data_IF_135305221928
#
_entry.id   IF_135305221928
#
_cell.length_a   1.000
_cell.length_b   1.000
_cell.length_c   1.000
_cell.angle_alpha   90.00
_cell.angle_beta   90.00
_cell.angle_gamma   90.00
#
_symmetry.space_group_name_H-M   'P 1'
#
loop_
_entity.id
_entity.type
_entity.pdbx_description
1 polymer ?
#
# COMPACT_ATOMS: atom_id res chain seq x y z
N UNK A 1 -26.68 -10.71 9.34
CA UNK A 1 -25.48 -11.43 9.16
C UNK A 1 -24.79 -11.38 7.60
N UNK A 2 -23.66 -11.45 7.39
CA UNK A 2 -23.47 -11.37 6.52
C UNK A 2 -22.12 -12.44 6.22
N UNK A 3 -22.04 -12.91 4.62
CA UNK A 3 -20.59 -13.72 4.60
C UNK A 3 -19.87 -12.56 4.31
N UNK A 4 -18.21 -12.92 4.09
CA UNK A 4 -17.16 -11.96 4.27
C UNK A 4 -15.96 -12.42 4.67
N UNK A 5 -14.31 -12.06 3.86
CA UNK A 5 -13.52 -12.34 3.85
C UNK A 5 -12.63 -11.39 4.73
N UNK A 6 -12.09 -12.21 5.15
CA UNK A 6 -10.46 -11.06 6.20
C UNK A 6 -9.91 -10.85 5.69
N UNK A 7 -9.46 -9.90 4.73
CA UNK A 7 -7.32 -9.97 4.48
C UNK A 7 -6.85 -9.44 5.49
N UNK A 8 -5.65 -10.16 5.47
CA UNK A 8 -4.81 -9.64 6.23
C UNK A 8 -3.20 -10.12 5.60
N UNK A 9 -2.52 -8.96 5.12
CA UNK A 9 -1.30 -9.16 4.80
C UNK A 9 -1.51 -9.75 3.00
N UNK A 10 -0.98 -10.91 2.79
CA UNK A 10 -1.36 -12.36 1.35
C UNK A 10 -2.26 -12.91 1.66
N UNK A 11 -2.93 -13.23 3.17
CA UNK A 11 -4.11 -14.02 3.54
C UNK A 11 -5.62 -13.51 3.20
N UNK A 12 -6.39 -14.76 2.61
CA UNK A 12 -7.69 -14.17 2.95
C UNK A 12 -8.25 -15.41 3.59
N UNK A 13 -9.26 -15.08 4.72
CA UNK A 13 -9.70 -15.62 4.84
C UNK A 13 -11.18 -15.90 5.24
N UNK A 14 -12.18 -16.59 4.53
CA UNK A 14 -13.58 -16.46 4.68
C UNK A 14 -14.40 -17.05 6.16
N UNK A 15 -15.19 -16.29 6.06
CA UNK A 15 -16.33 -15.67 7.69
C UNK A 15 -18.00 -15.30 7.20
N UNK A 16 -18.27 -15.21 8.34
CA UNK A 16 -19.21 -14.25 8.74
C UNK A 16 -19.09 -12.88 9.97
N UNK A 17 -19.83 -11.68 8.92
CA UNK A 17 -20.22 -11.14 9.95
C UNK A 17 -21.26 -11.08 10.34
N UNK A 18 -21.25 -10.52 12.06
CA UNK A 18 -22.62 -10.56 12.57
C UNK A 18 -22.18 -9.40 13.52
N UNK A 19 -23.54 -9.20 13.43
CA UNK A 19 -24.23 -7.62 13.71
C UNK A 19 -24.94 -7.90 14.80
N UNK A 20 -24.09 -7.78 16.37
CA UNK A 20 -25.00 -7.94 17.68
C UNK A 20 -25.12 -6.93 18.01
N UNK A 21 -26.27 -6.36 19.12
CA UNK A 21 -26.44 -5.26 19.86
C UNK A 21 -25.77 -4.88 20.04
N UNK A 22 -24.65 -4.07 20.64
CA UNK A 22 -23.93 -3.20 21.02
C UNK A 22 -22.31 -3.95 20.37
N UNK A 23 -21.86 -4.95 19.70
CA UNK A 23 -20.95 -5.54 19.25
C UNK A 23 -21.49 -5.83 17.33
N UNK A 24 -20.40 -6.25 16.79
CA UNK A 24 -20.01 -6.48 16.01
C UNK A 24 -19.02 -7.83 15.66
N UNK A 25 -19.52 -8.66 15.43
CA UNK A 25 -18.36 -10.02 15.28
C UNK A 25 -17.65 -10.29 14.49
N UNK A 26 -16.37 -10.98 13.42
CA UNK A 26 -15.85 -11.26 12.55
C UNK A 26 -15.55 -12.89 12.69
N UNK A 27 -16.18 -13.76 12.34
CA UNK A 27 -15.79 -15.32 12.38
C UNK A 27 -15.58 -15.95 11.57
N UNK A 28 -14.33 -16.37 11.64
CA UNK A 28 -12.98 -17.15 10.24
C UNK A 28 -13.87 -18.45 10.22
N UNK A 29 -13.86 -19.52 8.80
CA UNK A 29 -13.92 -20.68 8.62
C UNK A 29 -15.53 -21.58 8.73
N UNK A 30 -16.48 -20.32 8.68
CA UNK A 30 -17.87 -20.37 8.79
C UNK A 30 -18.51 -19.32 7.47
N UNK A 31 -19.11 -20.34 6.81
CA UNK A 31 -20.51 -19.57 5.91
C UNK A 31 -21.76 -19.85 6.08
N UNK A 32 -22.46 -19.02 5.15
CA UNK A 32 -23.87 -19.20 5.25
C UNK A 32 -24.30 -19.71 3.57
N UNK A 33 -25.06 -20.87 4.02
CA UNK A 33 -25.42 -21.20 2.81
C UNK A 33 -26.85 -20.60 2.32
N UNK A 34 -27.11 -21.17 1.18
CA UNK A 34 -28.36 -20.79 -0.16
C UNK A 34 -29.89 -21.36 1.13
N UNK A 35 -29.64 -21.97 2.03
CA UNK A 35 -30.51 -22.80 2.62
C UNK A 35 -30.40 -22.29 3.97
N UNK A 36 -29.99 -20.98 4.40
CA UNK A 36 -29.62 -19.88 5.72
C UNK A 36 -28.84 -20.92 6.69
N UNK A 37 -28.40 -21.87 6.27
CA UNK A 37 -27.77 -22.68 7.46
C UNK A 37 -26.28 -22.51 7.82
N UNK A 38 -25.67 -22.11 8.71
CA UNK A 38 -24.48 -21.44 8.69
C UNK A 38 -23.45 -22.91 9.17
N UNK A 39 -22.64 -23.11 8.08
CA UNK A 39 -21.48 -24.57 8.23
C UNK A 39 -20.46 -23.87 8.21
N UNK A 40 -19.48 -25.10 8.53
CA UNK A 40 -17.83 -24.86 9.04
C UNK A 40 -17.61 -25.42 7.09
N UNK A 41 -16.87 -24.12 6.84
CA UNK A 41 -16.37 -24.51 5.36
C UNK A 41 -15.71 -25.84 4.87
N UNK A 42 -14.68 -26.40 6.04
CA UNK A 42 -13.87 -27.02 5.90
C UNK A 42 -14.90 -28.94 6.10
N UNK A 43 -15.86 -28.20 6.62
CA UNK A 43 -16.81 -29.99 6.76
C UNK A 43 -17.68 -30.08 5.67
N UNK A 44 -17.51 -28.75 4.74
CA UNK A 44 -18.38 -29.08 3.22
C UNK A 44 -17.64 -29.99 2.23
N UNK A 45 -18.55 -30.37 1.04
CA UNK A 45 -17.90 -30.88 -0.11
C UNK A 45 -17.50 -29.98 -0.63
N UNK A 46 -17.04 -30.33 -1.86
CA UNK A 46 -15.52 -29.17 -2.71
C UNK A 46 -17.60 -28.80 -3.57
N UNK A 47 -17.43 -27.94 -3.79
CA UNK A 47 -18.42 -27.11 -4.47
C UNK A 47 -19.77 -26.96 -3.72
N UNK A 48 -19.71 -27.59 -2.45
CA UNK A 48 -21.07 -27.39 -2.22
C UNK A 48 -21.60 -25.68 -1.34
N UNK A 49 -20.22 -25.06 -1.45
CA UNK A 49 -20.47 -22.76 -1.28
C UNK A 49 -19.60 -22.40 -2.04
N UNK A 50 -20.17 -21.04 -2.41
CA UNK A 50 -19.61 -20.20 -3.54
C UNK A 50 -18.62 -19.57 -2.80
N UNK A 51 -17.15 -19.24 -3.06
CA UNK A 51 -16.80 -18.50 -2.57
C UNK A 51 -17.03 -17.10 -2.68
N UNK A 52 -16.22 -16.75 -2.22
CA UNK A 52 -16.11 -14.93 -1.91
C UNK A 52 -15.83 -14.61 -2.85
N UNK A 53 -13.71 -15.08 -2.81
CA UNK A 53 -13.20 -14.61 -4.12
C UNK A 53 -12.77 -15.97 -4.79
N UNK A 54 -12.16 -15.69 -5.72
CA UNK A 54 -11.47 -17.09 -6.67
C UNK A 54 -10.65 -17.50 -5.71
N UNK A 55 -10.46 -18.82 -5.95
CA UNK A 55 -9.48 -19.58 -4.86
C UNK A 55 -8.45 -19.37 -5.81
N UNK A 56 -7.03 -18.50 -5.19
CA UNK A 56 -5.63 -19.23 -5.71
C UNK A 56 -5.29 -20.47 -5.61
N UNK A 57 -4.87 -21.21 -6.80
CA UNK A 57 -4.73 -22.97 -6.41
C UNK A 57 -3.46 -23.08 -5.80
N UNK A 58 -3.49 -22.89 -4.30
CA UNK A 58 -2.20 -22.91 -3.77
C UNK A 58 -3.24 -24.07 -2.88
N UNK A 59 -1.62 -24.79 -2.31
CA UNK A 59 -2.38 -26.81 -1.97
C UNK A 59 -2.98 -26.31 -0.27
N UNK A 60 -3.98 -27.32 0.01
CA UNK A 60 -4.32 -26.60 1.68
C UNK A 60 -3.44 -26.31 2.67
N UNK A 61 -4.28 -24.72 2.60
CA UNK A 61 -3.78 -23.81 3.57
C UNK A 61 -3.04 -24.66 4.64
N UNK A 62 -2.02 -23.95 5.50
CA UNK A 62 -1.48 -24.12 6.76
C UNK A 62 -3.21 -23.79 7.33
N UNK A 63 -3.61 -24.29 8.70
CA UNK A 63 -4.35 -23.99 9.42
C UNK A 63 -4.40 -22.32 9.97
N UNK A 64 -4.29 -21.37 9.30
CA UNK A 64 -4.53 -19.86 9.23
C UNK A 64 -5.56 -20.05 10.75
N UNK A 65 -4.54 -19.43 11.75
CA UNK A 65 -5.58 -19.15 13.43
C UNK A 65 -6.81 -18.71 12.70
N UNK A 66 -7.72 -19.67 12.66
CA UNK A 66 -9.13 -18.81 12.68
C UNK A 66 -9.43 -18.43 13.98
N UNK A 67 -9.31 -16.76 13.60
CA UNK A 67 -10.43 -15.97 14.77
C UNK A 67 -11.57 -15.75 14.88
N UNK A 68 -11.96 -15.16 16.07
CA UNK A 68 -13.22 -14.70 16.16
C UNK A 68 -12.85 -13.34 17.02
N UNK A 69 -12.99 -12.63 16.03
CA UNK A 69 -12.65 -11.13 16.93
C UNK A 69 -13.87 -10.69 17.11
N UNK A 70 -14.22 -9.73 18.10
CA UNK A 70 -15.19 -8.70 18.87
C UNK A 70 -15.01 -7.57 19.10
N UNK A 71 -15.85 -7.05 18.75
CA UNK A 71 -15.15 -5.30 18.47
C UNK A 71 -16.66 -4.57 18.87
N UNK A 72 -16.70 -3.43 20.24
CA UNK A 72 -17.43 -2.67 20.07
C UNK A 72 -18.03 -1.71 19.36
N UNK A 73 -19.12 -0.95 18.53
CA UNK A 73 -19.46 0.05 17.99
C UNK A 73 -18.96 1.26 18.53
N UNK A 74 -18.59 1.14 20.00
CA UNK A 74 -18.35 2.28 20.62
C UNK A 74 -16.52 2.60 20.48
N UNK A 75 -16.08 1.77 19.86
CA UNK A 75 -14.25 1.60 19.33
C UNK A 75 -14.07 1.85 18.08
N UNK A 76 -15.52 1.99 16.81
CA UNK A 76 -15.45 1.98 15.68
C UNK A 76 -15.24 3.23 15.48
N UNK A 77 -13.63 4.08 14.77
CA UNK A 77 -13.43 5.47 14.60
C UNK A 77 -13.44 5.74 13.25
N UNK A 78 -13.93 4.87 12.27
CA UNK A 78 -13.93 4.76 10.98
C UNK A 78 -14.46 3.80 10.04
N UNK A 79 -15.18 4.04 9.15
CA UNK A 79 -15.45 3.11 8.10
C UNK A 79 -15.67 3.37 6.72
N UNK A 80 -14.58 2.91 5.99
CA UNK A 80 -13.88 3.51 4.78
C UNK A 80 -14.59 2.38 3.22
N UNK A 81 -15.05 2.52 2.65
CA UNK A 81 -15.65 1.64 1.74
C UNK A 81 -13.92 1.71 0.90
N UNK A 82 -13.52 0.35 0.26
CA UNK A 82 -12.43 0.01 -0.47
C UNK A 82 -12.52 -1.07 -1.38
N UNK A 83 -11.63 -0.95 -2.11
CA UNK A 83 -11.30 -1.88 -3.26
C UNK A 83 -10.53 -3.11 -3.13
N UNK A 84 -10.92 -4.37 -3.67
CA UNK A 84 -9.97 -5.12 -3.60
C UNK A 84 -9.88 -5.89 -4.89
N UNK A 85 -8.56 -6.20 -4.87
CA UNK A 85 -8.25 -7.06 -6.73
C UNK A 85 -8.86 -6.25 -7.59
N UNK A 86 -8.63 -4.59 -7.46
CA UNK A 86 -9.31 -3.55 -7.91
C UNK A 86 -11.15 -3.14 -8.51
N UNK A 87 -11.72 -3.95 -7.57
CA UNK A 87 -13.07 -4.33 -7.27
C UNK A 87 -13.91 -3.61 -6.21
N UNK A 88 -14.95 -2.83 -6.01
CA UNK A 88 -15.34 -2.24 -5.35
C UNK A 88 -16.53 -3.37 -4.25
N UNK A 89 -15.63 -3.72 -3.41
CA UNK A 89 -16.26 -4.83 -2.78
C UNK A 89 -15.58 -4.85 -0.94
N UNK A 90 -15.21 -3.98 -0.92
CA UNK A 90 -14.30 -4.18 0.59
C UNK A 90 -15.17 -3.06 1.23
N UNK A 91 -14.97 -3.65 2.94
CA UNK A 91 -15.34 -2.15 3.69
C UNK A 91 -13.97 -2.40 4.72
N UNK A 92 -13.12 -1.48 5.17
CA UNK A 92 -12.36 -0.86 5.90
C UNK A 92 -12.74 -0.34 7.22
N UNK A 93 -12.72 -1.10 8.47
CA UNK A 93 -13.36 -0.66 9.68
C UNK A 93 -12.27 -0.10 10.67
N UNK A 94 -11.78 1.23 11.34
CA UNK A 94 -10.56 1.14 11.88
C UNK A 94 -11.50 1.54 13.22
N UNK A 95 -10.63 1.02 14.54
CA UNK A 95 -10.87 1.26 15.78
C UNK A 95 -10.18 2.22 16.71
N UNK A 96 -10.75 2.73 17.99
CA UNK A 96 -9.87 3.93 18.65
C UNK A 96 -8.77 3.23 19.16
N UNK A 97 -8.81 1.67 18.82
CA UNK A 97 -7.00 1.67 19.97
C UNK A 97 -6.34 1.01 18.80
N UNK A 98 -6.05 1.75 16.98
CA UNK A 98 -5.38 1.37 16.12
C UNK A 98 -5.42 0.31 16.04
N UNK A 99 -6.25 -0.26 15.73
CA UNK A 99 -6.68 -2.13 14.74
C UNK A 99 -7.78 -1.33 13.59
N UNK A 100 -7.35 -2.37 12.49
CA UNK A 100 -8.64 -2.00 11.47
C UNK A 100 -8.79 -3.36 11.16
N UNK A 101 -9.99 -3.93 9.78
CA UNK A 101 -10.29 -4.29 9.47
C UNK A 101 -10.34 -4.46 8.22
N UNK A 102 -10.01 -4.95 7.08
CA UNK A 102 -10.19 -5.02 5.87
C UNK A 102 -11.31 -6.20 5.37
N UNK A 103 -12.16 -6.16 5.22
CA UNK A 103 -13.39 -7.24 5.01
C UNK A 103 -13.85 -7.04 3.27
N UNK A 104 -13.56 -7.92 2.64
CA UNK A 104 -14.09 -8.50 1.21
C UNK A 104 -15.50 -9.06 1.35
N UNK A 105 -16.49 -8.77 0.34
CA UNK A 105 -18.33 -9.25 0.63
C UNK A 105 -18.17 -9.17 -1.03
N UNK A 106 -19.55 -10.40 -0.94
CA UNK A 106 -19.98 -10.71 -2.15
C UNK A 106 -20.07 -9.84 -3.08
N UNK A 107 -20.65 -9.38 -4.37
CA UNK A 107 -21.17 -8.61 -5.30
C UNK A 107 -22.22 -8.15 -4.71
N UNK A 108 -22.47 -6.82 -4.68
CA UNK A 108 -23.81 -5.60 -4.54
C UNK A 108 -23.76 -6.22 -3.11
N UNK A 109 -23.02 -6.68 -2.27
CA UNK A 109 -23.67 -7.13 -0.73
C UNK A 109 -22.98 -5.66 0.02
N UNK A 110 -21.52 -5.05 -0.40
CA UNK A 110 -20.89 -4.51 0.50
C UNK A 110 -21.27 -2.62 0.84
N UNK A 111 -22.25 -2.29 0.04
CA UNK A 111 -23.16 -0.99 0.27
C UNK A 111 -24.42 -1.51 1.37
N UNK A 112 -24.71 -2.52 1.48
CA UNK A 112 -25.20 -2.96 2.46
C UNK A 112 -25.04 -2.97 3.91
N UNK A 113 -23.79 -3.74 3.43
CA UNK A 113 -22.98 -3.70 4.95
C UNK A 113 -22.73 -2.75 5.36
N UNK A 114 -22.14 -1.20 5.02
CA UNK A 114 -21.75 -0.25 5.10
C UNK A 114 -23.17 0.60 5.47
N UNK A 115 -24.16 0.66 4.98
CA UNK A 115 -25.00 1.34 6.05
C UNK A 115 -25.74 0.76 6.92
N UNK A 116 -25.57 -0.58 6.91
CA UNK A 116 -25.75 -1.28 8.56
C UNK A 116 -24.67 -0.89 9.38
N UNK A 117 -23.42 -0.89 9.05
CA UNK A 117 -22.69 -0.08 9.96
C UNK A 117 -22.43 1.41 10.18
N UNK A 118 -23.20 2.21 9.09
CA UNK A 118 -23.26 3.45 9.88
C UNK A 118 -24.60 3.73 10.41
N UNK A 119 -25.78 2.81 10.06
CA UNK A 119 -26.69 2.54 11.38
C UNK A 119 -26.50 2.41 12.85
N UNK A 120 -25.68 1.43 13.28
CA UNK A 120 -25.19 1.21 14.30
C UNK A 120 -23.91 2.34 14.65
N UNK A 121 -23.48 2.60 14.28
CA UNK A 121 -22.71 3.87 13.91
C UNK A 121 -23.42 5.63 14.58
N UNK A 122 -24.63 5.36 14.56
CA UNK A 122 -24.88 6.85 14.93
C UNK A 122 -25.10 7.10 16.07
N UNK A 123 -24.22 6.42 17.08
CA UNK A 123 -24.19 6.79 18.40
C UNK A 123 -22.44 7.30 18.56
N UNK A 124 -22.11 7.35 17.57
CA UNK A 124 -20.60 7.46 16.81
C UNK A 124 -20.44 9.12 17.31
N UNK A 125 -22.08 10.08 16.41
CA UNK A 125 -22.01 11.60 16.32
C UNK A 125 -21.67 12.25 17.55
N UNK A 126 -21.83 11.99 18.90
CA UNK A 126 -21.94 12.69 19.76
C UNK A 126 -20.32 12.82 20.66
N UNK A 127 -19.43 12.13 20.21
CA UNK A 127 -17.89 11.78 20.64
C UNK A 127 -17.31 12.77 19.24
N UNK A 128 -17.79 13.45 18.91
CA UNK A 128 -16.73 14.69 17.76
C UNK A 128 -15.84 15.32 18.55
N UNK A 129 -14.40 15.17 18.70
CA UNK A 129 -13.01 15.60 18.84
C UNK A 129 -12.07 15.93 18.13
N UNK A 130 -11.83 13.74 17.96
CA UNK A 130 -10.50 13.23 17.67
C UNK A 130 -10.80 12.18 16.70
N UNK A 131 -10.52 12.55 15.16
CA UNK A 131 -10.34 11.79 14.41
C UNK A 131 -8.99 11.86 14.15
N UNK A 132 -8.13 10.69 13.66
CA UNK A 132 -6.32 10.39 13.48
C UNK A 132 -6.74 11.58 12.41
N UNK A 133 -6.86 11.90 11.45
CA UNK A 133 -6.92 12.95 10.33
C UNK A 133 -8.10 14.06 10.13
N UNK A 134 -8.84 14.49 11.47
CA UNK A 134 -9.08 15.84 11.49
C UNK A 134 -10.83 15.87 10.22
N UNK A 135 -11.07 14.91 9.93
CA UNK A 135 -12.36 14.99 9.01
C UNK A 135 -13.61 14.14 9.83
N UNK A 136 -15.04 14.83 9.16
CA UNK A 136 -16.00 13.86 9.14
C UNK A 136 -15.95 12.72 8.69
N UNK A 137 -16.65 11.71 9.39
CA UNK A 137 -16.67 10.43 8.85
C UNK A 137 -17.15 9.83 7.12
N UNK A 138 -17.61 11.01 6.40
CA UNK A 138 -18.30 10.39 5.58
C UNK A 138 -18.02 11.15 3.67
N UNK A 139 -16.63 10.97 4.11
CA UNK A 139 -16.05 11.36 2.70
C UNK A 139 -15.95 9.82 1.99
N UNK A 140 -16.74 9.63 0.84
CA UNK A 140 -16.99 8.44 -0.08
C UNK A 140 -15.25 9.04 -1.07
N UNK A 141 -14.82 7.82 -0.32
CA UNK A 141 -13.05 7.60 -1.26
C UNK A 141 -13.47 6.93 -2.44
N UNK A 142 -14.48 6.72 -2.87
CA UNK A 142 -14.83 6.20 -4.50
C UNK A 142 -15.22 7.02 -5.57
N UNK A 143 -15.55 8.52 -4.82
CA UNK A 143 -15.71 9.60 -5.81
C UNK A 143 -14.15 10.60 -6.07
N UNK A 144 -13.47 10.21 -7.56
CA UNK A 144 -12.54 11.10 -7.38
C UNK A 144 -12.49 13.14 -7.78
N UNK A 145 -13.57 12.98 -8.18
CA UNK A 145 -14.03 14.14 -7.96
C UNK A 145 -14.68 15.61 -6.86
N UNK A 146 -14.81 14.36 -5.65
CA UNK A 146 -15.58 14.58 -4.19
C UNK A 146 -14.46 15.17 -3.46
N UNK A 147 -13.22 15.17 -3.94
CA UNK A 147 -12.28 16.03 -2.96
C UNK A 147 -12.05 17.58 -2.80
N UNK A 148 -13.59 18.08 -4.04
CA UNK A 148 -13.89 19.94 -3.47
C UNK A 148 -15.12 19.92 -2.56
N UNK A 149 -15.93 18.84 -2.44
CA UNK A 149 -17.28 19.25 -2.41
C UNK A 149 -17.80 19.32 -1.35
N UNK A 150 -17.96 18.91 -0.12
CA UNK A 150 -17.67 18.83 1.58
C UNK A 150 -17.62 19.67 1.71
N UNK A 151 -17.52 21.10 2.26
CA UNK A 151 -16.10 22.11 2.81
C UNK A 151 -17.11 23.47 2.68
N UNK A 152 -18.36 23.89 3.32
CA UNK A 152 -19.14 24.84 3.86
C UNK A 152 -18.48 25.09 5.46
N UNK A 153 -17.45 25.27 5.80
CA UNK A 153 -17.19 25.59 6.88
C UNK A 153 -16.10 24.97 7.70
N UNK A 154 -15.18 24.11 7.23
CA UNK A 154 -14.04 23.93 7.58
C UNK A 154 -13.28 23.73 6.54
N UNK A 155 -11.64 23.54 7.34
CA UNK A 155 -10.27 23.83 6.58
C UNK A 155 -10.50 22.35 6.29
N UNK A 156 -10.30 22.28 4.27
CA UNK A 156 -9.82 20.79 4.27
C UNK A 156 -7.95 20.11 4.50
N UNK A 157 -7.91 19.15 4.87
CA UNK A 157 -6.88 18.50 5.28
C UNK A 157 -5.35 19.05 4.12
N UNK A 158 -5.54 19.33 3.05
CA UNK A 158 -4.68 19.66 1.92
C UNK A 158 -4.60 21.25 2.59
N UNK A 159 -5.46 22.28 2.99
CA UNK A 159 -5.79 23.68 3.24
C UNK A 159 -4.92 23.23 4.25
N UNK A 160 -5.24 22.50 5.69
CA UNK A 160 -4.29 22.44 6.82
C UNK A 160 -2.01 21.81 6.29
N UNK A 161 -2.59 20.95 5.22
CA UNK A 161 -1.01 20.86 5.21
C UNK A 161 -0.55 22.00 4.82
N UNK A 162 -0.69 22.91 3.96
CA UNK A 162 -0.69 24.01 3.06
C UNK A 162 0.04 25.29 3.91
N UNK A 163 -1.09 25.75 5.29
CA UNK A 163 -0.64 26.16 6.57
C UNK A 163 -0.06 25.48 7.42
N UNK A 164 0.77 24.37 7.34
CA UNK A 164 1.63 23.93 8.73
C UNK A 164 1.25 23.01 9.56
N UNK A 165 -0.11 23.06 9.48
CA UNK A 165 -0.87 22.53 10.59
C UNK A 165 -0.91 20.70 10.76
N UNK A 166 -0.34 20.25 9.43
CA UNK A 166 -0.18 18.67 9.76
C UNK A 166 1.17 18.95 8.58
N UNK A 167 2.20 17.97 8.85
CA UNK A 167 3.34 17.51 8.36
C UNK A 167 3.21 16.81 6.90
N UNK A 168 4.10 16.36 5.92
CA UNK A 168 4.13 16.37 4.82
C UNK A 168 4.02 14.64 5.25
N UNK A 169 4.81 13.69 6.01
CA UNK A 169 4.34 12.51 6.15
C UNK A 169 2.86 12.51 6.21
N UNK A 170 2.23 13.00 7.01
CA UNK A 170 0.78 12.94 7.98
C UNK A 170 -0.41 13.37 6.67
N UNK A 171 0.44 14.28 5.78
CA UNK A 171 -0.67 14.69 4.32
C UNK A 171 -0.33 13.33 3.75
N UNK A 172 0.65 12.79 2.94
CA UNK A 172 0.72 11.19 2.67
C UNK A 172 0.16 10.43 2.90
N UNK A 173 0.22 10.34 4.45
CA UNK A 173 -0.42 8.87 5.04
C UNK A 173 -2.12 9.80 5.01
N UNK A 174 -2.64 10.59 4.75
CA UNK A 174 -4.04 10.91 4.35
C UNK A 174 -3.99 10.35 3.26
N UNK A 175 -3.58 11.06 2.05
CA UNK A 175 -3.83 10.98 0.69
C UNK A 175 -3.51 9.08 0.28
N UNK A 176 -2.53 8.62 0.98
CA UNK A 176 -2.88 6.74 0.88
C UNK A 176 -3.89 6.45 1.18
N UNK A 177 -4.64 6.83 2.16
CA UNK A 177 -5.97 6.29 3.06
C UNK A 177 -7.02 6.87 2.28
N UNK A 178 -6.90 7.63 1.64
CA UNK A 178 -8.12 8.24 0.87
C UNK A 178 -8.07 7.70 -0.62
N UNK A 179 -6.47 7.63 -1.25
CA UNK A 179 -6.66 6.53 -2.31
C UNK A 179 -7.89 4.97 -2.08
N UNK A 180 -7.53 4.51 -0.82
CA UNK A 180 -7.86 3.13 -0.63
C UNK A 180 -6.68 2.12 -0.24
N UNK A 181 -5.70 2.60 0.14
CA UNK A 181 -4.07 2.04 0.51
C UNK A 181 -4.39 1.43 1.87
N UNK A 182 -3.63 0.57 1.97
CA UNK A 182 -3.98 -0.38 3.57
C UNK A 182 -2.87 -1.58 4.08
N UNK A 183 -2.43 -1.29 5.04
CA UNK A 183 -1.32 -1.97 5.51
C UNK A 183 -1.74 -3.51 5.91
N UNK A 184 -3.32 -3.36 5.39
CA UNK A 184 -4.12 -5.02 5.26
C UNK A 184 -3.92 -5.78 3.90
N UNK A 185 -3.55 -5.02 2.72
CA UNK A 185 -3.45 -5.45 1.35
C UNK A 185 -2.12 -5.23 0.77
N UNK A 186 -1.46 -6.32 1.36
CA UNK A 186 -0.05 -5.72 0.62
C UNK A 186 0.33 -5.07 -0.86
N UNK A 187 -0.84 -5.43 -1.45
CA UNK A 187 -0.57 -5.71 -3.26
C UNK A 187 -1.72 -3.77 -2.89
N UNK A 188 -1.83 -3.24 -1.95
CA UNK A 188 -2.54 -1.97 -2.19
C UNK A 188 -1.64 -1.23 -0.99
N UNK A 189 -0.42 -1.34 -0.75
CA UNK A 189 0.47 -0.87 0.76
C UNK A 189 0.38 0.39 0.16
N UNK A 190 0.30 1.09 1.61
CA UNK A 190 0.94 3.05 1.27
C UNK A 190 1.97 2.77 0.66
N UNK A 191 2.12 3.94 -0.13
CA UNK A 191 3.38 4.47 -0.90
C UNK A 191 4.25 5.69 -0.43
N UNK A 192 5.08 6.04 -0.54
CA UNK A 192 6.13 7.44 -0.13
C UNK A 192 7.11 7.73 -1.01
N UNK A 193 6.98 8.86 -1.90
CA UNK A 193 8.43 8.97 -2.55
C UNK A 193 9.49 7.75 -2.17
N UNK A 194 10.43 7.93 -3.28
CA UNK A 194 12.23 8.76 -2.63
C UNK A 194 12.16 10.13 -2.29
N UNK A 195 13.10 9.91 -1.35
CA UNK A 195 13.10 11.77 -0.80
C UNK A 195 14.57 12.49 -1.47
N UNK A 196 15.65 11.70 -1.05
CA UNK A 196 16.95 12.04 -1.52
C UNK A 196 17.51 11.02 -2.85
N UNK A 197 18.35 12.04 -3.17
CA UNK A 197 19.37 11.59 -4.68
C UNK A 197 20.82 11.22 -4.19
N UNK A 198 21.24 12.02 -2.90
CA UNK A 198 22.39 11.11 -1.88
C UNK A 198 22.67 10.16 -1.12
N UNK A 199 23.25 9.22 -1.21
CA UNK A 199 23.34 7.96 -0.24
C UNK A 199 24.97 8.00 -0.66
N UNK A 200 25.69 8.61 -0.73
CA UNK A 200 27.10 8.82 -1.05
C UNK A 200 27.94 9.34 -0.10
N UNK A 201 26.90 11.17 0.45
CA UNK A 201 28.27 11.44 1.10
C UNK A 201 28.28 11.30 2.85
N UNK A 202 29.34 12.08 2.98
CA UNK A 202 29.19 11.87 4.78
C UNK A 202 28.33 12.66 5.32
N UNK A 203 27.95 13.80 4.80
CA UNK A 203 26.45 14.63 5.54
C UNK A 203 25.70 15.54 4.55
N UNK A 204 24.83 15.31 5.02
CA UNK A 204 23.89 16.15 3.77
C UNK A 204 23.13 17.05 3.83
N UNK A 205 23.75 18.46 2.82
CA UNK A 205 23.18 19.24 2.83
C UNK A 205 21.72 19.41 2.01
N UNK A 206 21.10 19.58 3.21
CA UNK A 206 19.43 19.63 3.32
C UNK A 206 18.81 21.09 2.41
N UNK A 207 19.72 21.96 1.83
CA UNK A 207 19.71 23.37 1.02
C UNK A 207 19.74 23.23 -0.07
N UNK A 208 21.14 22.41 -0.44
CA UNK A 208 21.23 21.84 -1.55
C UNK A 208 20.06 20.97 -2.94
N UNK A 209 19.36 21.69 -3.68
CA UNK A 209 19.07 20.80 -5.13
C UNK A 209 19.09 19.29 -5.20
N UNK A 210 20.60 19.13 -5.45
CA UNK A 210 21.43 18.23 -6.21
C UNK A 210 20.57 16.98 -4.67
N UNK A 211 20.53 17.14 -3.19
CA UNK A 211 20.54 16.47 -2.72
C UNK A 211 19.51 15.20 -2.62
N UNK A 212 18.13 16.51 -2.92
CA UNK A 212 16.71 15.54 -3.54
C UNK A 212 16.74 14.71 -4.87
N UNK A 213 16.01 14.31 -4.81
CA UNK A 213 15.31 13.72 -5.98
C UNK A 213 14.79 14.68 -7.23
N UNK A 214 14.02 14.24 -7.74
CA UNK A 214 12.74 15.59 -8.62
C UNK A 214 11.77 14.77 -8.49
N UNK A 215 10.76 15.71 -8.01
CA UNK A 215 9.99 15.36 -7.23
C UNK A 215 8.87 15.17 -8.77
N UNK A 216 9.20 15.67 -9.62
CA UNK A 216 8.45 16.10 -11.28
C UNK A 216 7.90 15.33 -11.83
N UNK A 217 9.36 13.94 -11.63
CA UNK A 217 9.46 12.79 -12.62
C UNK A 217 9.32 11.52 -12.00
N UNK A 218 8.74 10.87 -12.53
CA UNK A 218 8.77 9.46 -11.94
C UNK A 218 10.16 8.86 -11.73
N UNK A 219 10.06 7.68 -11.07
CA UNK A 219 11.01 6.84 -10.63
C UNK A 219 12.02 6.81 -12.37
N UNK A 220 11.34 5.80 -13.04
CA UNK A 220 11.98 5.49 -14.48
C UNK A 220 13.06 7.29 -15.06
N UNK A 221 11.82 8.27 -14.80
CA UNK A 221 12.72 9.40 -15.87
C UNK A 221 13.53 10.02 -14.42
N UNK A 222 14.65 10.06 -13.51
CA UNK A 222 14.97 10.22 -12.85
C UNK A 222 16.54 10.53 -13.37
N UNK A 223 17.01 9.88 -14.33
CA UNK A 223 18.37 9.94 -15.21
C UNK A 223 17.84 10.20 -16.72
N UNK A 224 18.46 11.28 -17.04
CA UNK A 224 18.45 11.58 -18.48
C UNK A 224 18.03 10.63 -19.70
N UNK A 225 19.25 9.77 -19.59
CA UNK A 225 19.54 8.37 -20.24
C UNK A 225 18.20 7.69 -20.25
N UNK A 226 17.48 7.14 -18.78
CA UNK A 226 17.07 6.24 -18.41
C UNK A 226 15.59 6.59 -19.00
N UNK A 227 15.03 8.36 -19.17
CA UNK A 227 14.01 8.76 -19.58
C UNK A 227 14.13 8.35 -20.66
N UNK A 228 14.69 8.86 -21.96
CA UNK A 228 15.07 8.68 -23.21
C UNK A 228 14.57 7.21 -23.92
N UNK A 229 15.14 6.42 -23.20
CA UNK A 229 14.85 4.70 -23.09
C UNK A 229 13.39 4.46 -22.82
N UNK A 230 13.29 5.04 -21.53
CA UNK A 230 11.23 4.70 -21.32
C UNK A 230 10.46 5.77 -22.59
N UNK A 231 10.72 6.97 -23.60
CA UNK A 231 10.03 7.70 -24.46
C UNK A 231 10.22 6.75 -25.59
N UNK A 232 11.49 6.39 -26.11
CA UNK A 232 11.55 5.46 -27.02
C UNK A 232 10.40 4.26 -26.75
N UNK A 233 10.92 2.93 -25.94
CA UNK A 233 10.31 2.00 -25.80
C UNK A 233 8.28 2.50 -26.00
N UNK A 234 7.90 3.54 -25.68
CA UNK A 234 6.85 3.76 -25.68
C UNK A 234 6.28 4.27 -27.31
N UNK A 235 7.04 5.27 -27.78
CA UNK A 235 6.68 5.62 -29.12
C UNK A 235 7.16 4.92 -30.26
N UNK A 236 7.47 3.72 -29.60
CA UNK A 236 8.51 2.66 -30.66
C UNK A 236 7.35 1.47 -30.15
N UNK A 237 6.54 1.30 -29.59
CA UNK A 237 5.58 0.34 -29.13
C UNK A 237 4.76 -0.07 -30.22
N UNK A 238 4.99 -1.51 -30.11
CA UNK A 238 4.35 -2.34 -31.41
C UNK A 238 3.50 -3.52 -30.68
N UNK A 239 2.84 -3.63 -30.74
CA UNK A 239 2.33 -5.09 -30.26
C UNK A 239 1.16 -5.55 -31.55
N UNK A 240 1.63 -6.67 -31.84
CA UNK A 240 1.45 -7.50 -32.78
C UNK A 240 0.13 -8.19 -32.69
N UNK A 241 -0.47 -8.33 -31.73
CA UNK A 241 -1.61 -8.57 -31.54
C UNK A 241 -2.58 -7.42 -31.29
N UNK A 242 -2.33 -6.35 -31.21
CA UNK A 242 -3.04 -5.08 -30.44
C UNK A 242 -3.54 -5.33 -29.39
N UNK A 243 -3.23 -5.89 -28.20
CA UNK A 243 -4.14 -6.19 -27.09
C UNK A 243 -3.65 -5.61 -25.96
N UNK A 244 -2.49 -4.60 -26.25
CA UNK A 244 -1.52 -4.41 -24.85
C UNK A 244 -1.64 -2.71 -25.36
N UNK A 245 -1.99 -1.36 -25.21
CA UNK A 245 -1.54 -0.27 -25.54
C UNK A 245 -0.35 0.13 -24.80
N UNK A 246 0.71 1.19 -25.56
CA UNK A 246 1.64 1.46 -25.31
C UNK A 246 1.85 1.76 -23.72
N UNK A 247 3.36 1.46 -23.19
CA UNK A 247 3.55 2.14 -21.72
C UNK A 247 4.41 2.63 -21.70
N UNK A 248 5.24 2.88 -20.87
CA UNK A 248 6.99 2.93 -20.41
C UNK A 248 7.04 2.05 -19.26
N UNK A 249 6.61 1.48 -18.11
CA UNK A 249 6.77 0.77 -17.16
C UNK A 249 5.90 -0.61 -17.21
N UNK A 250 6.29 -1.95 -17.06
CA UNK A 250 5.96 -3.06 -17.23
C UNK A 250 6.19 -3.79 -16.09
N UNK A 251 6.82 -3.14 -15.19
CA UNK A 251 6.60 -3.25 -13.60
C UNK A 251 6.36 -1.91 -12.74
N UNK A 252 5.36 -2.44 -11.57
CA UNK A 252 4.49 -1.17 -10.93
C UNK A 252 5.28 -0.96 -9.90
N UNK A 253 5.68 0.66 -9.63
CA UNK A 253 6.36 1.30 -8.44
C UNK A 253 5.85 0.73 -7.03
N UNK A 254 4.54 0.21 -6.88
CA UNK A 254 4.39 -0.58 -5.53
C UNK A 254 3.78 -1.94 -5.65
N UNK A 255 4.20 -3.27 -5.12
CA UNK A 255 3.62 -4.42 -5.20
C UNK A 255 3.70 -4.94 -3.76
N UNK A 256 3.27 -6.17 -3.46
CA UNK A 256 3.57 -6.85 -2.15
C UNK A 256 4.69 -7.50 -2.29
N UNK A 257 5.12 -7.98 -3.42
CA UNK A 257 6.89 -8.25 -3.39
C UNK A 257 8.08 -7.51 -3.06
N UNK A 258 7.76 -6.05 -3.43
CA UNK A 258 8.29 -4.75 -3.12
C UNK A 258 8.30 -4.80 -1.79
N UNK A 259 7.06 -4.41 -1.02
CA UNK A 259 7.04 -4.69 0.74
C UNK A 259 7.70 -5.87 1.16
N UNK A 260 7.31 -6.61 0.49
CA UNK A 260 7.86 -7.66 1.44
C UNK A 260 9.46 -7.68 1.09
N UNK A 261 10.26 -7.60 0.27
CA UNK A 261 11.55 -7.02 -0.01
C UNK A 261 11.98 -6.22 0.93
N UNK A 262 11.50 -4.95 1.26
CA UNK A 262 11.96 -4.04 1.66
C UNK A 262 11.37 -4.62 3.62
N UNK A 263 10.97 -5.20 3.87
CA UNK A 263 10.14 -5.24 5.03
C UNK A 263 11.13 -6.65 5.63
N UNK A 264 11.75 -7.35 4.57
CA UNK A 264 11.99 -9.16 5.02
C UNK A 264 12.98 -8.96 5.74
N UNK A 265 13.44 -8.31 6.70
CA UNK A 265 14.18 -8.56 8.21
C UNK A 265 13.37 -8.62 9.43
N UNK A 266 11.98 -8.30 8.75
CA UNK A 266 10.90 -8.64 10.34
C UNK A 266 9.98 -9.29 9.90
N UNK A 267 9.77 -9.92 10.48
CA UNK A 267 8.30 -10.92 10.93
C UNK A 267 6.54 -9.95 10.84
N UNK A 268 5.88 -10.08 10.10
CA UNK A 268 5.42 -11.44 9.52
C UNK A 268 5.73 -11.21 7.61
N UNK A 269 6.68 -10.30 7.68
CA UNK A 269 7.10 -10.32 6.54
C UNK A 269 8.10 -11.01 5.79
N UNK A 270 8.90 -11.55 6.67
CA UNK A 270 9.62 -12.71 6.26
C UNK A 270 9.15 -14.36 6.01
N UNK A 271 7.71 -14.15 6.08
CA UNK A 271 6.91 -15.45 6.14
C UNK A 271 6.43 -15.00 4.72
N UNK A 272 6.03 -13.41 4.44
CA UNK A 272 4.98 -13.31 3.22
C UNK A 272 5.92 -13.20 2.46
N UNK A 273 7.51 -12.69 2.39
CA UNK A 273 8.59 -12.96 1.27
C UNK A 273 8.49 -14.75 0.76
N UNK A 274 8.81 -15.38 1.83
CA UNK A 274 9.53 -16.61 1.57
C UNK A 274 8.10 -17.50 0.69
N UNK A 275 6.77 -16.77 1.03
CA UNK A 275 5.73 -17.56 0.35
C UNK A 275 5.51 -16.43 -0.79
N UNK A 276 5.97 -15.87 -1.22
CA UNK A 276 5.98 -14.87 -2.79
C UNK A 276 7.21 -15.87 -3.53
N UNK A 277 8.21 -16.17 -3.37
CA UNK A 277 9.61 -16.70 -3.56
C UNK A 277 9.63 -17.91 -3.77
N UNK A 278 8.62 -18.59 -3.21
CA UNK A 278 8.67 -20.30 -3.45
C UNK A 278 8.98 -20.95 -2.38
N UNK A 279 9.25 -20.43 -1.09
CA UNK A 279 9.54 -21.44 0.32
C UNK A 279 10.50 -20.99 1.14
N UNK A 280 11.83 -20.27 0.37
CA UNK A 280 13.12 -20.00 0.64
C UNK A 280 13.50 -18.09 0.18
N UNK A 281 14.46 -18.13 0.61
CA UNK A 281 15.16 -16.65 0.51
C UNK A 281 15.44 -16.37 -1.43
N UNK A 282 15.69 -15.41 -1.40
CA UNK A 282 15.97 -15.12 -3.37
C UNK A 282 17.32 -14.87 -3.31
N UNK A 283 18.14 -14.81 -4.91
CA UNK A 283 19.90 -14.76 -4.47
C UNK A 283 19.70 -13.70 -4.07
N UNK A 284 21.14 -14.26 -2.60
CA UNK A 284 21.40 -12.66 -1.90
C UNK A 284 22.05 -11.50 -3.50
N UNK A 285 22.48 -11.22 -4.12
CA UNK A 285 22.95 -10.57 -4.75
C UNK A 285 21.55 -9.25 -5.75
N UNK A 286 20.18 -10.21 -5.34
CA UNK A 286 18.97 -9.41 -5.62
C UNK A 286 18.25 -9.04 -4.61
N UNK A 287 18.50 -9.69 -3.35
CA UNK A 287 18.22 -8.99 -1.73
C UNK A 287 18.35 -7.65 -1.68
N UNK A 288 17.13 -7.21 -0.87
CA UNK A 288 17.85 -5.34 -0.66
C UNK A 288 18.63 -6.10 0.60
N UNK A 289 19.71 -5.20 0.06
CA UNK A 289 20.92 -5.09 1.04
C UNK A 289 21.75 -3.84 1.41
N UNK A 290 21.67 -2.94 0.26
CA UNK A 290 22.07 -1.39 0.25
C UNK A 290 21.27 -0.25 0.02
N UNK A 291 20.99 0.60 0.91
CA UNK A 291 19.89 2.09 0.43
C UNK A 291 20.75 2.36 -1.25
N UNK A 292 21.77 2.75 -0.76
CA UNK A 292 22.72 3.16 -2.56
C UNK A 292 22.12 2.76 -3.33
N UNK A 293 22.53 1.15 -2.88
CA UNK A 293 22.08 0.32 -4.38
C UNK A 293 21.00 0.20 -4.44
N UNK A 294 19.51 0.39 -3.44
CA UNK A 294 18.60 -0.17 -3.68
C UNK A 294 17.66 1.55 -5.17
N UNK A 295 18.40 2.67 -4.69
CA UNK A 295 18.15 3.84 -5.12
C UNK A 295 19.10 3.49 -6.66
N UNK A 296 20.02 3.35 -6.66
CA UNK A 296 20.82 3.53 -8.36
C UNK A 296 20.21 2.41 -8.98
N UNK A 297 19.80 1.59 -8.70
CA UNK A 297 18.54 0.00 -8.92
C UNK A 297 17.69 1.03 -9.57
N UNK A 298 16.73 1.58 -8.99
CA UNK A 298 15.17 1.94 -9.18
C UNK A 298 15.19 3.61 -9.93
N UNK A 299 17.06 4.25 -9.90
CA UNK A 299 16.51 5.72 -10.20
C UNK A 299 17.69 5.62 -11.97
N UNK A 300 18.52 4.28 -11.87
CA UNK A 300 19.62 5.08 -12.77
C UNK A 300 19.54 3.70 -13.83
N UNK A 301 19.72 2.23 -12.70
CA UNK A 301 21.12 1.38 -13.59
C UNK A 301 19.40 0.07 -14.45
N UNK A 302 18.27 -0.16 -13.93
CA UNK A 302 17.46 -0.89 -13.59
C UNK A 302 16.42 -0.90 -14.61
N UNK A 303 16.41 -1.21 -16.01
CA UNK A 303 14.99 -0.90 -16.30
C UNK A 303 14.03 -1.68 -15.90
N UNK A 304 13.74 -2.47 -15.12
CA UNK A 304 12.43 -3.01 -14.63
C UNK A 304 12.51 -2.75 -12.86
N UNK A 305 12.76 -1.65 -12.59
CA UNK A 305 12.98 -1.46 -11.44
C UNK A 305 12.86 0.41 -11.50
N UNK A 306 11.77 0.30 -10.82
CA UNK A 306 11.33 1.80 -10.57
C UNK A 306 10.24 1.55 -9.64
N UNK A 307 10.47 1.42 -8.56
CA UNK A 307 10.06 0.88 -7.25
C UNK A 307 10.25 2.58 -6.26
N UNK A 308 9.08 2.71 -5.70
CA UNK A 308 8.96 3.77 -4.59
C UNK A 308 8.90 3.25 -3.21
N UNK A 309 9.05 3.82 -2.75
CA UNK A 309 8.68 3.81 -1.21
C UNK A 309 8.01 3.29 -0.14
N UNK A 310 7.97 2.99 1.09
CA UNK A 310 6.70 2.32 2.05
C UNK A 310 7.19 3.44 3.30
N UNK A 311 6.29 3.67 4.16
CA UNK A 311 6.20 4.78 4.70
C UNK A 311 7.33 4.21 6.11
N UNK A 312 7.43 3.05 6.23
CA UNK A 312 8.10 2.83 7.63
C UNK A 312 9.81 3.10 7.04
N UNK A 313 10.61 3.50 5.67
CA UNK A 313 11.16 4.58 5.80
C UNK A 313 11.76 5.89 6.35
N UNK A 314 11.00 6.22 7.49
CA UNK A 314 10.48 7.48 7.89
C UNK A 314 10.02 7.50 9.37
N UNK A 315 10.05 6.15 9.72
CA UNK A 315 9.68 6.05 11.23
C UNK A 315 10.62 4.60 12.11
N UNK A 316 10.49 3.89 11.06
CA UNK A 316 10.69 2.23 11.66
C UNK A 316 12.11 1.71 11.33
N UNK A 317 13.58 1.55 12.72
CA UNK A 317 14.62 1.31 12.22
C UNK A 317 14.90 0.39 11.84
N UNK A 318 13.91 -0.83 12.91
CA UNK A 318 14.03 -2.40 13.04
C UNK A 318 13.93 -3.02 11.78
N UNK A 319 13.59 -2.62 10.71
CA UNK A 319 13.49 -3.18 9.11
C UNK A 319 14.86 -3.09 8.80
N UNK A 320 15.96 -2.16 8.92
CA UNK A 320 17.20 -2.12 8.58
C UNK A 320 18.01 -3.37 9.38
N UNK A 321 17.88 -4.06 10.42
CA UNK A 321 18.65 -4.80 10.47
C UNK A 321 18.14 -6.52 10.81
N UNK A 322 18.76 -6.88 10.82
CA UNK A 322 18.49 -8.36 10.53
C UNK A 322 18.61 -9.03 12.33
N UNK A 323 17.63 -8.14 13.22
CA UNK A 323 17.73 -8.96 14.24
C UNK A 323 17.47 -10.54 14.68
N UNK A 324 16.69 -11.00 13.81
CA UNK A 324 16.50 -12.21 14.02
C UNK A 324 17.39 -13.32 13.64
N UNK A 325 18.57 -12.44 12.96
CA UNK A 325 19.60 -13.74 12.56
C UNK A 325 19.21 -14.27 11.21
N UNK A 326 18.70 -14.01 10.28
CA UNK A 326 17.96 -14.98 9.25
C UNK A 326 19.09 -15.16 8.37
N UNK A 327 19.45 -16.27 7.58
CA UNK A 327 20.23 -16.52 7.23
C UNK A 327 19.98 -16.14 5.80
N UNK A 328 20.52 -15.01 4.82
CA UNK A 328 19.90 -14.22 4.15
C UNK A 328 20.89 -14.68 2.95
N UNK A 329 21.55 -15.59 2.78
CA UNK A 329 22.80 -16.49 1.71
C UNK A 329 24.12 -15.61 2.17
N UNK A 330 25.09 -15.30 0.92
CA UNK A 330 26.15 -14.72 0.15
C UNK A 330 25.93 -14.22 -0.88
N UNK A 331 26.87 -13.10 -1.27
CA UNK A 331 26.69 -12.40 -2.98
C UNK A 331 27.83 -13.16 -3.73
N UNK A 332 28.16 -13.04 -4.96
CA UNK A 332 29.14 -13.68 -5.73
C UNK A 332 29.69 -13.22 -5.25
N UNK A 333 30.89 -11.33 -4.95
CA UNK A 333 31.56 -11.46 -4.26
C UNK A 333 32.24 -11.99 -2.62
N UNK A 334 31.19 -12.62 -2.23
CA UNK A 334 32.17 -13.40 -0.52
C UNK A 334 31.43 -12.36 0.11
N UNK A 335 30.51 -11.07 0.20
CA UNK A 335 29.56 -10.10 1.23
C UNK A 335 28.40 -11.71 1.49
N UNK A 336 28.82 -11.87 2.86
CA UNK A 336 27.36 -12.24 3.59
C UNK A 336 26.68 -10.97 3.50
N UNK A 337 25.39 -11.36 4.02
CA UNK A 337 23.65 -10.47 3.93
C UNK A 337 23.67 -10.63 5.56
N UNK A 338 23.47 -9.33 6.20
CA UNK A 338 23.14 -9.38 7.68
C UNK A 338 22.26 -7.72 7.61
N UNK A 339 22.49 -6.91 7.60
CA UNK A 339 21.77 -5.65 8.59
C UNK A 339 22.20 -4.48 7.24
N UNK A 340 21.26 -4.11 6.97
CA UNK A 340 21.44 -2.84 5.57
C UNK A 340 22.28 -1.94 5.65
N UNK A 341 23.05 -1.91 4.43
CA UNK A 341 23.88 -0.76 4.16
C UNK A 341 23.49 0.21 4.24
N UNK A 342 23.73 1.02 5.22
CA UNK A 342 23.10 2.51 5.03
C UNK A 342 24.11 3.45 4.35
N UNK A 343 23.69 4.71 4.21
CA UNK A 343 24.60 5.61 3.60
C UNK A 343 25.56 6.13 4.27
N UNK A 344 26.56 6.89 4.25
CA UNK A 344 27.36 7.58 5.39
C UNK A 344 27.12 8.43 6.35
N UNK A 345 26.82 9.25 5.88
CA UNK A 345 25.59 10.26 6.81
C UNK A 345 24.36 9.48 7.43
N UNK A 346 24.25 8.39 7.39
CA UNK A 346 23.75 7.77 9.00
C UNK A 346 24.50 7.39 9.84
N UNK A 347 26.27 7.34 9.60
CA UNK A 347 26.65 7.04 10.18
C UNK A 347 26.88 5.36 11.31
N UNK A 348 25.92 4.31 10.68
CA UNK A 348 26.04 3.36 10.48
C UNK A 348 24.52 3.09 11.91
N UNK A 349 24.54 3.77 11.93
CA UNK A 349 23.02 3.77 12.86
C UNK A 349 21.63 3.76 12.00
N UNK A 350 20.96 2.71 12.28
CA UNK A 350 19.86 2.73 11.86
C UNK A 350 18.65 3.59 11.60
N UNK A 351 18.25 4.20 13.10
CA UNK A 351 17.41 5.08 14.07
C UNK A 351 18.18 6.46 13.38
N UNK A 352 19.49 7.26 13.27
CA UNK A 352 20.26 7.77 12.55
C UNK A 352 19.50 8.18 11.13
N UNK A 353 19.77 7.10 9.95
CA UNK A 353 19.03 7.10 8.88
C UNK A 353 17.50 7.35 9.13
N UNK A 354 16.49 7.21 9.60
CA UNK A 354 15.31 7.30 10.17
C UNK A 354 14.77 8.76 10.29
N UNK A 355 15.86 8.75 11.37
CA UNK A 355 15.71 10.50 11.57
C UNK A 355 16.22 12.03 10.63
N UNK A 356 17.42 11.45 10.35
CA UNK A 356 17.45 12.18 9.20
C UNK A 356 16.39 12.31 7.86
N UNK A 357 16.44 11.20 7.40
CA UNK A 357 15.01 10.87 6.63
C UNK A 357 14.34 11.01 6.46
N UNK A 358 13.37 11.16 7.64
CA UNK A 358 12.09 12.16 8.16
C UNK A 358 12.79 13.35 8.44
N UNK A 359 13.52 14.06 8.37
CA UNK A 359 14.04 15.74 8.51
C UNK A 359 13.99 16.10 7.01
N UNK A 360 14.30 15.19 6.30
CA UNK A 360 14.70 15.55 4.83
C UNK A 360 13.36 15.49 4.42
N UNK A 361 12.16 14.93 4.61
CA UNK A 361 10.72 14.88 4.04
C UNK A 361 9.95 15.91 4.84
N UNK A 362 10.41 16.25 5.84
CA UNK A 362 9.59 17.40 6.47
C UNK A 362 10.23 18.59 6.53
N UNK A 363 11.59 18.80 5.01
CA UNK A 363 12.17 20.26 4.99
C UNK A 363 11.56 20.95 4.28
N UNK A 364 11.96 22.41 4.04
CA UNK A 364 11.23 23.72 2.97
C UNK A 364 10.84 22.97 1.60
N UNK A 365 12.21 22.15 1.10
CA UNK A 365 12.61 22.03 -0.31
C UNK A 365 11.44 21.14 -0.50
N UNK A 366 11.14 19.78 -0.06
CA UNK A 366 10.32 18.70 -0.41
C UNK A 366 8.98 19.59 0.08
N UNK A 367 8.34 20.25 1.16
CA UNK A 367 7.06 20.61 1.06
C UNK A 367 6.93 21.73 -0.39
N UNK A 368 7.84 22.42 -0.71
CA UNK A 368 7.65 22.81 -2.03
C UNK A 368 7.48 22.18 -2.95
N UNK A 369 7.90 21.15 -3.12
CA UNK A 369 8.05 20.15 -4.59
C UNK A 369 7.18 19.25 -4.50
N UNK A 370 7.10 18.40 -3.22
CA UNK A 370 6.16 17.11 -2.85
C UNK A 370 4.32 17.01 -3.57
N UNK A 371 4.01 18.08 -4.20
CA UNK A 371 2.73 18.16 -4.63
C UNK A 371 2.86 17.69 -6.44
N UNK A 372 4.34 18.12 -6.48
CA UNK A 372 4.75 17.71 -8.15
C UNK A 372 4.66 15.94 -8.49
N UNK A 373 5.09 15.15 -7.44
CA UNK A 373 5.36 14.08 -6.99
C UNK A 373 3.72 13.34 -6.66
N UNK A 374 2.66 14.12 -6.27
CA UNK A 374 1.35 13.72 -5.68
C UNK A 374 0.92 14.03 -7.08
N UNK A 375 1.14 14.78 -7.59
CA UNK A 375 0.24 14.77 -9.29
C UNK A 375 0.74 13.29 -10.15
N UNK A 376 1.47 12.94 -9.86
CA UNK A 376 2.09 11.33 -10.87
C UNK A 376 1.54 10.33 -9.87
N UNK A 377 1.18 10.61 -8.97
CA UNK A 377 0.51 9.02 -7.97
C UNK A 377 -0.49 9.07 -7.68
N UNK A 378 -1.14 10.06 -7.20
CA UNK A 378 -2.62 10.32 -7.35
C UNK A 378 -3.14 11.46 -7.89
N UNK A 379 -2.42 12.34 -8.70
CA UNK A 379 -3.35 13.50 -9.23
C UNK A 379 -3.56 13.59 -10.99
N UNK A 380 -3.47 14.34 -11.37
CA UNK A 380 -3.74 14.41 -13.10
C UNK A 380 -2.76 13.59 -14.06
N UNK A 381 -1.59 13.39 -13.41
CA UNK A 381 -0.75 12.99 -14.41
C UNK A 381 -0.66 11.37 -13.92
N UNK A 382 -1.63 10.94 -13.58
CA UNK A 382 -1.50 9.35 -13.41
C UNK A 382 -2.10 8.99 -14.57
N UNK A 383 -2.85 9.61 -15.46
CA UNK A 383 -3.71 9.24 -16.61
C UNK A 383 -3.59 9.88 -17.85
N UNK A 384 -3.73 9.22 -19.07
CA UNK A 384 -4.25 10.39 -20.33
C UNK A 384 -2.77 11.03 -20.95
N UNK A 385 -3.31 11.98 -21.16
CA UNK A 385 -1.86 12.73 -21.89
C UNK A 385 -0.91 13.62 -21.11
N UNK A 386 -1.38 13.64 -19.79
CA UNK A 386 -0.95 14.26 -18.77
C UNK A 386 0.68 13.61 -18.20
N UNK A 387 0.08 11.85 -18.62
CA UNK A 387 1.31 10.64 -17.94
C UNK A 387 1.80 10.73 -18.91
N UNK A 388 1.54 10.95 -20.26
CA UNK A 388 2.28 10.24 -21.16
C UNK A 388 3.08 11.33 -21.44
N UNK A 389 2.99 12.59 -21.41
CA UNK A 389 3.98 13.82 -20.91
C UNK A 389 5.23 13.94 -19.88
N UNK A 390 4.39 13.06 -18.94
CA UNK A 390 5.38 13.17 -17.40
C UNK A 390 6.27 11.47 -17.14
N UNK A 391 5.60 10.95 -18.27
CA UNK A 391 6.76 9.37 -18.98
C UNK A 391 5.92 8.63 -17.88
N UNK A 392 4.69 8.66 -17.28
CA UNK A 392 3.99 8.23 -15.91
C UNK A 392 3.12 6.80 -16.21
N UNK A 393 3.04 6.42 -17.68
CA UNK A 393 2.27 5.28 -18.13
C UNK A 393 2.55 3.99 -17.85
N UNK A 394 1.77 3.17 -16.85
CA UNK A 394 2.39 2.28 -16.37
C UNK A 394 1.56 0.99 -17.36
N UNK A 395 2.03 -0.53 -16.81
CA UNK A 395 1.01 -1.56 -17.75
C UNK A 395 -0.58 -0.99 -17.63
N UNK A 396 -1.17 -1.58 -18.43
CA UNK A 396 -2.83 -1.23 -18.53
C UNK A 396 -4.18 -2.30 -17.44
N UNK A 397 -3.06 -3.47 -17.13
CA UNK A 397 -3.91 -4.06 -16.40
C UNK A 397 -3.08 -3.39 -14.48
N UNK A 398 -2.31 -2.88 -14.52
CA UNK A 398 -2.47 -2.04 -13.10
C UNK A 398 -3.58 -0.73 -12.93
N UNK A 399 -4.57 -0.64 -14.04
CA UNK A 399 -5.38 0.51 -13.71
C UNK A 399 -6.70 0.11 -13.61
N UNK A 400 -7.60 0.76 -12.57
CA UNK A 400 -8.85 0.30 -12.61
C UNK A 400 -9.93 -0.14 -13.68
N UNK A 401 -10.51 -1.16 -13.70
CA UNK A 401 -11.59 -1.02 -15.12
C UNK A 401 -11.36 -1.83 -15.84
N UNK A 402 -9.80 -2.22 -16.14
CA UNK A 402 -9.13 -3.08 -17.14
C UNK A 402 -8.98 -4.36 -16.61
N UNK A 403 -9.49 -5.07 -15.74
CA UNK A 403 -9.78 -6.47 -15.30
C UNK A 403 -10.86 -7.11 -14.72
N UNK A 404 -11.50 -8.59 -15.37
CA UNK A 404 -12.97 -8.60 -14.55
C UNK A 404 -11.94 -10.14 -13.93
N UNK A 405 -12.07 -10.38 -12.78
CA UNK A 405 -11.81 -11.46 -11.97
C UNK A 405 -12.98 -12.43 -11.63
N UNK A 406 -14.05 -12.06 -12.45
CA UNK A 406 -15.19 -13.23 -12.85
C UNK A 406 -15.22 -13.78 -13.75
N UNK A 407 -14.38 -13.97 -15.21
CA UNK A 407 -14.47 -14.65 -15.81
C UNK A 407 -13.27 -15.87 -15.86
#
# INVERSE_FOLDING_TARGET
MFRCARIQGLDTTEGLLLFGKEHFYVIDGFTLLKSREIRDIESLPSGAHDPILPSPGSPRRSRAMRQCSKFSYEDIREVHKRRYLLQPMALEVFSGDGRNYLLTFPRKVRNKVYQRFMAFATAIADSAQQSVAGQKRTANVEQGAGLLSSLIGETSVTQRWVRGEISNFQYLMHLNTLAGRSYNDLMQYPVFPWILADYESEELDLSHPATFRDFSRPMGAQSSERLEQFKKRYKEWDDPHGETPPYHYGTHYSSAMIVCSYLVRMEPFTQHFLRLQGGHFDLADRMFNSVREAWLSASKHNMADVKELIPEFFYLPEFLCNSNNFDLGCKQNGVQLGDIVLPPWAKEDPREFIRVHRLALECDYVSQHLHEWIDLIFGYKQYGQAAVEAVNVFHHLFYEGNVDIYR
#
